data_IF_087752254179
#
_entry.id   IF_087752254179
#
_cell.length_a   1.000
_cell.length_b   1.000
_cell.length_c   1.000
_cell.angle_alpha   90.00
_cell.angle_beta   90.00
_cell.angle_gamma   90.00
#
_symmetry.space_group_name_H-M   'P 1'
#
loop_
_entity.id
_entity.type
_entity.pdbx_description
1 polymer ?
#
# COMPACT_ATOMS: atom_id res chain seq x y z
N UNK A 1 -23.23 -26.76 1.32
CA UNK A 1 -22.74 -25.70 1.83
C UNK A 1 -22.09 -25.60 3.41
N UNK A 2 -22.97 -26.95 4.29
CA UNK A 2 -22.77 -26.79 5.69
C UNK A 2 -21.24 -27.71 5.92
N UNK A 3 -20.69 -28.26 4.72
CA UNK A 3 -19.16 -28.63 4.56
C UNK A 3 -18.11 -27.57 4.90
N UNK A 4 -18.24 -26.33 5.04
CA UNK A 4 -17.66 -25.19 5.05
C UNK A 4 -18.20 -24.32 6.49
N UNK A 5 -18.85 -24.28 6.82
CA UNK A 5 -19.10 -24.44 8.63
C UNK A 5 -18.31 -25.69 9.31
N UNK A 6 -18.51 -26.86 9.05
CA UNK A 6 -18.06 -28.03 9.62
C UNK A 6 -16.39 -28.04 9.26
N UNK A 7 -15.76 -27.69 8.12
CA UNK A 7 -14.31 -27.34 7.95
C UNK A 7 -14.10 -25.87 8.35
N UNK A 8 -14.72 -25.51 9.04
CA UNK A 8 -13.86 -24.22 9.60
C UNK A 8 -13.75 -22.92 8.71
N UNK A 9 -14.42 -23.54 7.67
CA UNK A 9 -13.67 -22.03 6.69
C UNK A 9 -15.42 -20.49 7.06
N UNK A 10 -15.89 -21.19 6.90
CA UNK A 10 -17.13 -19.98 7.62
C UNK A 10 -17.91 -19.87 8.91
N UNK A 11 -18.34 -19.23 9.41
CA UNK A 11 -18.57 -19.33 10.65
C UNK A 11 -19.95 -19.60 10.94
N UNK A 12 -20.75 -19.18 9.61
CA UNK A 12 -21.98 -19.97 9.53
C UNK A 12 -23.05 -19.17 8.39
N UNK A 13 -24.18 -19.57 8.02
CA UNK A 13 -24.70 -19.14 6.60
C UNK A 13 -25.94 -18.27 7.20
N UNK A 14 -25.97 -17.06 6.97
CA UNK A 14 -27.14 -16.46 7.10
C UNK A 14 -27.86 -15.39 5.99
N UNK A 15 -28.64 -14.80 6.08
CA UNK A 15 -29.18 -13.57 5.04
C UNK A 15 -28.43 -12.32 5.06
N UNK A 16 -27.98 -11.57 4.19
CA UNK A 16 -27.02 -10.18 4.15
C UNK A 16 -28.09 -9.32 5.06
N UNK A 17 -29.42 -9.17 5.65
CA UNK A 17 -30.10 -8.77 6.75
C UNK A 17 -30.00 -9.12 8.01
N UNK A 18 -29.44 -10.29 8.33
CA UNK A 18 -28.95 -11.50 9.31
C UNK A 18 -28.18 -10.76 9.64
N UNK A 19 -27.14 -10.49 8.82
CA UNK A 19 -25.52 -10.04 9.03
C UNK A 19 -25.83 -8.48 9.48
N UNK A 20 -26.25 -7.69 8.68
CA UNK A 20 -26.79 -6.26 9.00
C UNK A 20 -26.74 -5.96 10.39
N UNK A 21 -28.14 -6.82 10.64
CA UNK A 21 -28.91 -6.87 11.84
C UNK A 21 -27.86 -7.52 13.52
N UNK A 22 -26.63 -8.34 12.77
CA UNK A 22 -25.83 -8.85 13.70
C UNK A 22 -24.64 -7.45 14.47
N UNK A 23 -24.04 -6.76 12.68
CA UNK A 23 -23.26 -5.86 12.45
C UNK A 23 -23.91 -4.29 13.77
N UNK A 24 -25.15 -4.13 13.31
CA UNK A 24 -26.09 -2.66 14.20
C UNK A 24 -26.19 -3.46 15.71
N UNK A 25 -26.57 -4.55 15.73
CA UNK A 25 -26.46 -4.89 17.33
C UNK A 25 -25.21 -4.51 18.10
N UNK A 26 -24.01 -5.39 17.68
CA UNK A 26 -22.62 -5.34 17.79
C UNK A 26 -22.17 -3.93 18.18
N UNK A 27 -22.04 -2.77 16.84
CA UNK A 27 -21.70 -1.45 16.99
C UNK A 27 -22.36 -0.12 17.28
N UNK A 28 -24.15 -0.14 17.26
CA UNK A 28 -24.87 0.55 17.76
C UNK A 28 -25.51 0.42 19.77
N UNK A 29 -25.11 -0.63 20.29
CA UNK A 29 -25.01 -0.41 21.46
C UNK A 29 -24.68 0.47 22.15
N UNK A 30 -25.47 2.19 22.26
CA UNK A 30 -25.34 2.79 23.64
C UNK A 30 -25.32 1.97 24.77
N UNK A 31 -25.29 2.12 26.49
CA UNK A 31 -25.64 1.32 27.47
C UNK A 31 -26.88 1.23 27.85
N UNK A 32 -27.95 1.94 27.19
CA UNK A 32 -29.27 1.65 27.24
C UNK A 32 -30.50 1.25 26.54
N UNK A 33 -29.74 1.00 25.01
CA UNK A 33 -30.49 1.07 24.05
C UNK A 33 -30.62 -0.82 23.66
N UNK A 34 -32.11 -1.03 23.52
CA UNK A 34 -33.05 -2.49 23.22
C UNK A 34 -32.28 -3.43 21.34
N UNK A 35 -32.01 -4.56 21.75
CA UNK A 35 -31.69 -4.94 20.25
C UNK A 35 -32.92 -4.41 19.76
N UNK A 36 -34.21 -4.67 19.57
CA UNK A 36 -35.29 -4.34 18.75
C UNK A 36 -35.25 -2.80 17.99
N UNK A 37 -34.67 -1.74 19.32
CA UNK A 37 -34.57 -0.54 18.98
C UNK A 37 -32.74 -0.08 17.79
N UNK A 38 -32.08 -1.05 18.08
CA UNK A 38 -30.86 -0.48 17.26
C UNK A 38 -31.13 -1.32 15.91
N UNK A 39 -31.70 -2.01 15.67
CA UNK A 39 -31.95 -2.53 14.19
C UNK A 39 -32.97 -2.07 13.31
N UNK A 40 -33.07 -1.26 14.01
CA UNK A 40 -33.78 0.37 13.49
C UNK A 40 -33.19 1.01 12.72
N UNK A 41 -32.22 1.20 13.21
CA UNK A 41 -31.54 2.65 13.09
C UNK A 41 -30.29 2.02 11.74
N UNK A 42 -29.72 2.95 11.02
CA UNK A 42 -28.94 2.88 9.63
C UNK A 42 -27.55 2.13 10.50
N UNK A 43 -26.83 0.73 9.94
CA UNK A 43 -25.26 0.73 9.89
C UNK A 43 -24.46 1.57 10.17
N UNK A 44 -23.75 2.17 11.34
CA UNK A 44 -22.73 2.94 11.64
C UNK A 44 -21.43 2.75 10.72
N UNK A 45 -21.49 3.07 9.49
CA UNK A 45 -20.33 2.79 8.89
C UNK A 45 -19.70 3.82 7.81
N UNK A 46 -18.82 3.50 7.93
CA UNK A 46 -18.13 4.42 6.68
C UNK A 46 -17.06 3.97 5.70
N UNK A 47 -17.67 4.44 4.27
CA UNK A 47 -16.46 3.55 3.25
C UNK A 47 -15.17 3.12 3.24
N UNK A 48 -14.93 3.17 3.19
CA UNK A 48 -13.45 2.62 2.88
C UNK A 48 -12.63 3.98 2.13
N UNK A 49 -12.81 4.07 1.00
CA UNK A 49 -12.40 5.54 0.32
C UNK A 49 -12.71 6.88 1.01
N UNK A 50 -13.79 7.07 1.17
CA UNK A 50 -14.21 8.22 2.38
C UNK A 50 -13.29 8.21 3.55
N UNK A 51 -13.17 6.89 4.07
CA UNK A 51 -12.10 6.52 5.59
C UNK A 51 -10.78 7.46 4.88
N UNK A 52 -10.24 6.83 4.22
CA UNK A 52 -8.61 6.87 3.88
C UNK A 52 -8.36 8.58 2.65
N UNK A 53 -9.33 8.84 2.34
CA UNK A 53 -9.55 10.68 2.24
C UNK A 53 -9.25 11.46 2.24
N UNK A 54 -9.03 11.37 4.06
CA UNK A 54 -9.17 12.65 5.20
C UNK A 54 -7.72 12.71 5.06
N UNK A 55 -7.21 13.63 5.29
CA UNK A 55 -5.97 14.82 5.28
C UNK A 55 -5.28 14.18 6.59
N UNK A 56 -5.03 13.05 6.75
CA UNK A 56 -3.94 12.64 7.53
C UNK A 56 -3.03 13.34 8.14
N UNK A 57 -2.00 13.52 7.05
CA UNK A 57 -0.92 14.61 7.61
C UNK A 57 -1.42 15.69 8.51
N UNK A 58 -2.98 16.58 8.44
CA UNK A 58 -3.09 17.86 9.41
C UNK A 58 -4.01 17.28 10.79
N UNK A 59 -4.41 15.58 10.24
CA UNK A 59 -5.00 15.50 11.80
C UNK A 59 -4.20 14.55 12.67
N UNK A 60 -2.89 14.55 12.52
CA UNK A 60 -1.95 13.65 13.35
C UNK A 60 -1.00 14.42 13.78
N UNK A 61 -1.21 15.76 13.47
CA UNK A 61 -0.14 17.00 13.60
C UNK A 61 1.48 16.82 12.89
N UNK A 62 1.32 15.99 11.90
CA UNK A 62 2.97 15.58 11.31
C UNK A 62 2.64 16.86 10.40
N UNK A 63 3.07 17.92 10.49
CA UNK A 63 3.25 19.01 9.64
C UNK A 63 4.44 19.83 9.55
N UNK A 64 5.26 19.74 8.71
CA UNK A 64 6.36 20.50 8.90
C UNK A 64 7.75 19.30 9.64
N UNK A 65 8.91 19.09 8.95
CA UNK A 65 9.38 18.30 9.57
C UNK A 65 10.68 17.81 7.86
N UNK A 66 12.02 16.87 8.96
CA UNK A 66 12.27 15.69 7.48
C UNK A 66 11.54 14.36 7.57
N UNK A 67 11.78 14.16 6.32
CA UNK A 67 10.74 12.66 5.70
C UNK A 67 11.70 11.79 5.64
N UNK A 68 11.07 10.47 5.10
CA UNK A 68 11.79 9.74 4.59
C UNK A 68 10.93 9.52 3.20
N UNK A 69 11.91 8.92 2.37
CA UNK A 69 11.29 8.81 0.96
C UNK A 69 10.66 7.47 0.76
N UNK A 70 9.53 6.86 0.37
CA UNK A 70 9.04 5.48 0.04
C UNK A 70 9.04 5.68 -1.72
N UNK A 71 10.06 4.88 -2.15
CA UNK A 71 10.34 4.89 -3.66
C UNK A 71 9.62 3.67 -3.81
N UNK A 72 8.53 3.44 -4.81
CA UNK A 72 8.16 2.23 -5.44
C UNK A 72 8.61 1.54 -6.51
N UNK A 73 9.17 0.77 -6.48
CA UNK A 73 10.12 0.01 -7.63
C UNK A 73 9.22 -1.21 -8.16
N UNK A 74 8.05 -1.42 -8.94
CA UNK A 74 7.10 -1.97 -9.30
C UNK A 74 7.19 -2.09 -10.96
N UNK A 75 6.95 -3.57 -11.19
CA UNK A 75 6.90 -4.31 -12.48
C UNK A 75 8.36 -5.47 -12.84
N UNK A 76 8.41 -5.09 -14.26
CA UNK A 76 9.39 -5.93 -14.86
C UNK A 76 10.62 -4.35 -15.45
N UNK A 77 11.63 -5.03 -15.29
CA UNK A 77 13.01 -4.03 -15.35
C UNK A 77 13.09 -3.39 -16.81
N UNK A 78 12.44 -2.37 -17.34
CA UNK A 78 12.99 -1.81 -18.43
C UNK A 78 13.89 -0.58 -18.55
N UNK A 79 14.37 -0.42 -20.08
CA UNK A 79 14.84 0.28 -20.50
C UNK A 79 13.79 1.88 -20.55
N UNK A 80 14.19 2.90 -20.15
CA UNK A 80 13.51 4.48 -20.37
C UNK A 80 12.67 4.83 -19.28
N UNK A 81 11.55 5.24 -19.54
CA UNK A 81 10.50 5.94 -18.51
C UNK A 81 9.37 4.59 -17.82
N UNK A 82 8.56 4.42 -17.21
CA UNK A 82 7.96 3.68 -16.70
C UNK A 82 6.49 4.11 -17.68
N UNK A 83 6.41 2.69 -18.10
CA UNK A 83 5.25 2.24 -19.03
C UNK A 83 4.34 1.31 -18.56
N UNK A 84 2.62 1.21 -18.88
CA UNK A 84 1.84 0.15 -18.29
C UNK A 84 1.34 0.03 -19.99
N UNK A 85 0.95 -1.13 -19.90
CA UNK A 85 0.15 -2.10 -20.61
C UNK A 85 -0.59 -3.17 -20.26
N UNK A 86 -1.70 -3.39 -21.02
CA UNK A 86 -2.64 -4.47 -20.41
C UNK A 86 -2.05 -5.40 -20.87
N UNK A 87 -1.16 -5.82 -21.50
CA UNK A 87 -0.63 -7.39 -21.94
C UNK A 87 0.82 -7.81 -20.66
N UNK A 88 1.51 -6.48 -20.23
CA UNK A 88 2.37 -7.11 -19.50
C UNK A 88 2.60 -6.12 -18.49
N UNK A 89 1.45 -5.65 -17.87
CA UNK A 89 1.02 -4.30 -16.65
C UNK A 89 2.27 -4.02 -16.52
N UNK A 90 1.92 -2.77 -15.43
CA UNK A 90 2.95 -1.66 -14.79
C UNK A 90 5.00 -2.16 -15.53
N UNK A 91 5.69 -1.48 -15.61
CA UNK A 91 7.45 -1.52 -15.80
C UNK A 91 8.04 -0.43 -15.34
N UNK A 92 8.76 -1.19 -14.70
CA UNK A 92 9.74 0.00 -14.21
C UNK A 92 10.60 0.15 -14.79
N UNK A 93 10.73 1.42 -15.56
CA UNK A 93 11.74 2.64 -16.10
C UNK A 93 12.96 3.05 -15.28
N UNK A 94 14.00 2.37 -16.11
CA UNK A 94 15.28 2.97 -15.07
C UNK A 94 15.67 4.54 -15.07
N UNK A 95 15.44 5.03 -16.20
CA UNK A 95 15.23 6.96 -16.35
C UNK A 95 14.37 7.32 -15.06
N UNK A 96 12.95 7.05 -15.03
CA UNK A 96 11.94 7.18 -13.89
C UNK A 96 12.55 7.03 -12.39
N UNK A 97 13.08 5.78 -12.47
CA UNK A 97 13.92 5.52 -10.39
C UNK A 97 14.72 6.03 -10.83
N UNK A 98 15.81 5.96 -11.64
CA UNK A 98 17.41 7.15 -11.53
C UNK A 98 16.43 8.90 -11.38
N UNK A 99 15.42 10.26 -11.83
CA UNK A 99 14.88 10.44 -11.74
C UNK A 99 14.34 10.77 -9.87
N UNK A 100 13.51 10.02 -9.90
CA UNK A 100 13.13 9.86 -8.05
C UNK A 100 14.41 10.02 -7.28
N UNK A 101 16.10 8.80 -7.84
CA UNK A 101 16.27 8.88 -6.80
C UNK A 101 17.59 10.04 -6.51
N UNK A 102 17.66 11.31 -7.68
CA UNK A 102 18.38 12.03 -7.19
C UNK A 102 17.49 13.06 -7.04
N UNK A 103 16.26 13.34 -7.04
CA UNK A 103 15.03 14.15 -6.39
C UNK A 103 15.25 14.23 -4.99
N UNK A 104 15.69 12.86 -4.57
CA UNK A 104 15.50 12.51 -3.01
C UNK A 104 16.63 12.78 -2.38
N UNK A 105 18.18 12.12 -3.20
CA UNK A 105 19.34 12.87 -2.98
C UNK A 105 19.26 13.91 -2.52
N UNK A 106 19.06 14.85 -3.40
CA UNK A 106 19.65 16.77 -3.19
C UNK A 106 18.45 17.10 -2.62
N UNK A 107 17.25 16.77 -2.19
CA UNK A 107 16.46 17.33 -1.35
C UNK A 107 16.22 17.05 -0.05
N UNK A 108 17.39 18.37 1.08
CA UNK A 108 17.30 18.13 1.97
C UNK A 108 15.93 17.70 3.19
N UNK A 109 15.24 17.70 2.73
CA UNK A 109 13.45 17.54 3.45
C UNK A 109 14.07 15.98 3.79
N UNK A 110 14.57 14.69 2.66
CA UNK A 110 14.56 13.69 2.92
C UNK A 110 15.81 13.11 3.68
N UNK A 111 15.60 12.51 4.64
CA UNK A 111 16.53 11.91 5.50
C UNK A 111 17.11 10.04 5.48
N UNK A 112 16.41 9.53 4.90
CA UNK A 112 16.51 8.38 4.02
C UNK A 112 15.78 8.09 3.55
N UNK A 113 15.64 6.90 2.48
CA UNK A 113 15.00 6.33 1.57
C UNK A 113 14.58 5.18 1.62
N UNK A 114 13.03 4.85 1.90
CA UNK A 114 12.78 3.11 1.57
C UNK A 114 12.33 3.04 0.12
N UNK A 115 13.20 1.95 -0.45
CA UNK A 115 12.85 1.25 -1.82
C UNK A 115 12.16 0.10 -1.73
N UNK A 116 11.05 0.12 -2.01
CA UNK A 116 9.92 -0.78 -1.63
C UNK A 116 10.02 -1.89 -3.28
N UNK A 117 10.44 -2.93 -3.39
CA UNK A 117 10.52 -3.93 -4.59
C UNK A 117 9.38 -4.55 -4.61
N UNK A 118 8.60 -4.53 -5.82
CA UNK A 118 7.79 -5.73 -6.39
C UNK A 118 8.58 -6.10 -8.00
N UNK A 119 9.79 -6.80 -7.96
CA UNK A 119 9.87 -7.04 -9.85
C UNK A 119 10.32 -8.56 -9.89
N UNK A 120 9.80 -8.88 -11.29
CA UNK A 120 10.77 -10.27 -11.43
C UNK A 120 12.05 -10.19 -12.18
N UNK A 121 12.44 -8.80 -11.86
CA UNK A 121 13.68 -8.40 -12.68
C UNK A 121 13.91 -7.86 -14.18
N UNK A 122 14.40 -8.29 -15.01
CA UNK A 122 14.50 -7.63 -16.74
C UNK A 122 15.78 -7.51 -17.19
N UNK A 123 15.67 -6.32 -17.64
CA UNK A 123 16.84 -5.57 -18.45
C UNK A 123 18.37 -5.52 -17.37
N UNK A 124 19.07 -6.08 -17.61
CA UNK A 124 20.35 -6.29 -16.93
C UNK A 124 20.87 -4.76 -17.02
N UNK A 125 20.85 -4.17 -17.99
CA UNK A 125 21.61 -2.54 -18.02
C UNK A 125 20.69 -1.57 -17.26
N UNK A 126 19.94 -1.69 -17.68
CA UNK A 126 18.96 -0.97 -16.98
C UNK A 126 18.74 -0.97 -15.74
N UNK A 127 18.70 -2.32 -14.68
CA UNK A 127 19.34 -2.27 -13.81
C UNK A 127 20.73 -2.12 -12.86
N UNK A 128 21.74 -1.97 -13.78
CA UNK A 128 23.01 -1.54 -13.49
C UNK A 128 23.22 -0.44 -13.46
N UNK A 129 22.35 0.47 -14.16
CA UNK A 129 22.18 2.04 -14.09
C UNK A 129 21.22 2.57 -12.99
N UNK A 130 19.88 1.48 -12.66
CA UNK A 130 19.50 2.11 -11.20
C UNK A 130 20.39 1.78 -9.87
N UNK A 131 20.78 0.84 -9.85
CA UNK A 131 21.77 0.27 -8.89
C UNK A 131 22.78 1.39 -8.84
N UNK A 132 23.31 2.12 -9.47
CA UNK A 132 24.78 2.36 -9.74
C UNK A 132 24.41 4.01 -8.85
N UNK A 133 22.89 4.58 -9.34
CA UNK A 133 22.28 5.65 -8.33
C UNK A 133 21.93 5.36 -7.28
N UNK A 134 21.42 4.16 -7.00
CA UNK A 134 21.58 3.82 -5.46
C UNK A 134 22.46 4.23 -4.94
N UNK A 135 23.24 3.57 -4.86
CA UNK A 135 24.94 3.33 -4.33
C UNK A 135 25.20 5.14 -3.97
N UNK A 136 25.02 6.02 -5.21
CA UNK A 136 25.40 7.48 -4.60
C UNK A 136 24.36 7.85 -3.68
N UNK A 137 22.86 7.69 -3.90
CA UNK A 137 22.48 8.10 -2.92
C UNK A 137 22.73 7.21 -1.20
N UNK A 138 23.23 6.04 -1.31
CA UNK A 138 23.43 5.18 0.07
C UNK A 138 24.52 5.69 0.47
N UNK A 139 25.59 6.48 0.00
CA UNK A 139 26.79 6.97 0.08
C UNK A 139 26.43 8.77 1.24
N UNK A 140 25.06 9.07 0.66
CA UNK A 140 24.65 10.22 1.72
C UNK A 140 23.51 10.35 2.04
N UNK A 141 22.82 9.07 2.24
CA UNK A 141 21.32 8.95 3.03
C UNK A 141 20.91 7.38 3.12
N UNK A 142 20.55 7.35 4.21
CA UNK A 142 20.23 5.79 4.59
C UNK A 142 19.31 5.30 3.69
N UNK A 143 19.58 3.86 2.31
CA UNK A 143 18.78 3.06 2.15
C UNK A 143 18.17 2.03 2.55
N UNK A 144 16.79 1.48 2.61
CA UNK A 144 16.56 0.50 3.78
C UNK A 144 15.91 -0.21 2.16
N UNK A 145 16.24 -1.53 1.67
CA UNK A 145 15.06 -2.21 0.69
C UNK A 145 13.83 -3.05 1.87
N UNK A 146 12.95 -2.68 1.12
CA UNK A 146 11.43 -3.86 1.29
C UNK A 146 11.19 -4.82 0.43
N UNK A 147 11.13 -6.02 0.57
CA UNK A 147 11.31 -6.81 -0.76
C UNK A 147 9.42 -7.04 -0.22
N UNK A 148 8.76 -7.58 -1.41
CA UNK A 148 7.73 -7.53 -1.62
C UNK A 148 7.22 -9.26 -1.53
N UNK A 149 6.21 -9.20 -2.66
CA UNK A 149 5.65 -10.38 -3.22
C UNK A 149 7.36 -11.37 -4.03
N UNK A 150 7.69 -10.64 -4.99
CA UNK A 150 8.82 -10.79 -5.76
C UNK A 150 9.88 -9.75 -5.84
N UNK A 151 11.30 -10.29 -5.40
CA UNK A 151 12.75 -9.23 -5.97
C UNK A 151 13.38 -10.11 -6.18
N UNK A 152 13.51 -10.65 -7.54
CA UNK A 152 14.42 -11.59 -8.33
C UNK A 152 15.22 -10.61 -9.54
N UNK A 153 16.31 -11.42 -9.78
CA UNK A 153 17.09 -11.10 -10.81
C UNK A 153 17.20 -10.14 -10.58
N UNK A 154 17.10 -8.97 -11.52
CA UNK A 154 17.55 -7.54 -11.35
C UNK A 154 16.87 -6.90 -10.24
N UNK A 155 15.60 -7.17 -9.27
CA UNK A 155 14.90 -6.38 -8.71
C UNK A 155 15.67 -6.71 -7.72
#
# INVERSE_FOLDING_TARGET
>A
MNEYVEAGLITGICYESDVEDQLKIRFGKGPFKKEEEVVKQPLNSVDVRRYVRRNTEKMVGIGGGKKIAVIRAVGAITSGKNGSSPVTGNTLGSESLVELIRKVRDDKRYVACLLRCNSPGGSALASDIMWSELKKLAAVKPVLASQSDVAASGG
#
